data_IF_995241000263
#
_entry.id   IF_995241000263
#
_cell.length_a   1.000
_cell.length_b   1.000
_cell.length_c   1.000
_cell.angle_alpha   90.00
_cell.angle_beta   90.00
_cell.angle_gamma   90.00
#
_symmetry.space_group_name_H-M   'P 1'
#
loop_
_entity.id
_entity.type
_entity.pdbx_description
1 polymer ?
#
# COMPACT_ATOMS: atom_id res chain seq x y z
N UNK A 1 2.02 -13.49 -21.68
CA UNK A 1 2.69 -12.09 -21.17
C UNK A 1 3.55 -12.90 -20.11
N UNK A 2 5.28 -12.55 -19.70
CA UNK A 2 5.79 -12.83 -18.63
C UNK A 2 5.19 -11.96 -17.58
N UNK A 3 4.99 -12.11 -15.87
CA UNK A 3 4.68 -11.11 -15.29
C UNK A 3 6.47 -10.15 -15.64
N UNK A 4 5.79 -8.93 -15.35
CA UNK A 4 6.96 -8.01 -15.14
C UNK A 4 8.11 -8.42 -14.10
N UNK A 5 9.33 -8.60 -14.36
CA UNK A 5 10.38 -8.70 -13.43
C UNK A 5 10.17 -7.63 -12.08
N UNK A 6 9.24 -7.82 -11.31
CA UNK A 6 8.93 -6.94 -10.22
C UNK A 6 9.63 -7.35 -9.43
N UNK A 7 11.01 -8.03 -9.01
CA UNK A 7 11.96 -8.37 -7.82
C UNK A 7 12.73 -7.04 -7.62
N UNK A 8 12.60 -6.37 -6.89
CA UNK A 8 14.11 -5.30 -6.84
C UNK A 8 15.67 -5.86 -6.23
N UNK A 9 16.37 -5.66 -6.91
CA UNK A 9 17.76 -6.21 -6.77
C UNK A 9 18.05 -5.11 -5.71
N UNK A 10 18.68 -5.87 -4.75
CA UNK A 10 19.63 -5.90 -3.93
C UNK A 10 19.32 -4.59 -2.97
N UNK A 11 18.15 -5.09 -2.43
CA UNK A 11 17.08 -3.81 -1.03
C UNK A 11 18.16 -3.64 0.16
N UNK A 12 18.33 -2.65 0.27
CA UNK A 12 19.25 -2.43 1.28
C UNK A 12 18.17 -2.13 2.82
N UNK A 13 17.19 -1.77 2.48
CA UNK A 13 16.24 -1.34 3.38
C UNK A 13 14.55 -2.32 2.93
N UNK A 14 14.90 -3.19 4.02
CA UNK A 14 13.77 -4.26 3.81
C UNK A 14 12.76 -4.22 5.38
N UNK A 15 11.44 -3.78 5.41
CA UNK A 15 10.85 -3.58 6.56
C UNK A 15 9.95 -3.89 6.26
N UNK A 16 8.94 -4.83 7.29
CA UNK A 16 7.42 -5.40 7.11
C UNK A 16 7.08 -4.55 8.97
N UNK A 17 5.30 -3.97 8.66
CA UNK A 17 4.72 -3.56 9.74
C UNK A 17 3.30 -4.24 9.45
N UNK A 18 2.94 -5.05 10.51
CA UNK A 18 1.49 -5.33 11.04
C UNK A 18 1.23 -5.11 12.05
N UNK A 19 -0.12 -4.52 11.85
CA UNK A 19 -0.87 -3.96 12.92
C UNK A 19 -2.34 -5.07 12.82
N UNK A 20 -2.56 -5.07 14.11
CA UNK A 20 -4.29 -5.68 14.22
C UNK A 20 -5.73 -4.80 13.52
N UNK A 21 -6.20 -5.36 12.55
CA UNK A 21 -7.36 -4.27 12.11
C UNK A 21 -8.42 -4.02 13.24
N UNK A 22 -8.59 -5.20 13.97
CA UNK A 22 -9.73 -5.13 15.21
C UNK A 22 -8.80 -4.84 16.49
N UNK A 23 -8.87 -4.18 17.14
CA UNK A 23 -8.31 -4.18 18.51
C UNK A 23 -9.58 -4.20 19.46
N UNK A 24 -9.29 -5.33 20.62
CA UNK A 24 -10.37 -5.29 21.60
C UNK A 24 -10.66 -4.21 21.80
N UNK A 25 -12.28 -4.09 22.08
CA UNK A 25 -13.07 -2.85 22.75
C UNK A 25 -13.31 -1.84 21.34
N UNK A 26 -12.64 -2.04 20.05
CA UNK A 26 -13.69 -1.00 18.98
C UNK A 26 -15.06 -1.60 18.78
N UNK A 27 -15.90 -0.88 18.89
CA UNK A 27 -17.33 -0.89 18.01
C UNK A 27 -17.55 -0.33 16.73
N UNK A 28 -16.48 -0.52 16.04
CA UNK A 28 -16.60 -0.04 14.72
C UNK A 28 -15.40 -1.22 13.96
N UNK A 29 -16.35 -2.35 14.23
CA UNK A 29 -15.58 -3.53 13.63
C UNK A 29 -15.68 -3.51 12.01
N UNK A 30 -14.27 -3.56 11.71
CA UNK A 30 -14.28 -4.06 10.36
C UNK A 30 -14.27 -5.29 10.07
N UNK A 31 -14.87 -6.08 8.64
CA UNK A 31 -14.96 -7.18 8.15
C UNK A 31 -13.84 -7.08 7.39
N UNK A 32 -13.51 -8.62 7.19
CA UNK A 32 -12.13 -8.75 5.76
C UNK A 32 -12.55 -8.01 4.62
N UNK A 33 -13.79 -7.94 4.04
CA UNK A 33 -14.12 -7.23 2.80
C UNK A 33 -14.44 -6.17 3.56
N UNK A 34 -14.33 -5.29 4.15
CA UNK A 34 -14.81 -3.75 4.79
C UNK A 34 -13.00 -2.96 4.48
N UNK A 35 -12.25 -3.77 5.02
CA UNK A 35 -10.49 -3.64 4.86
C UNK A 35 -9.76 -4.06 3.36
N UNK A 36 -10.35 -4.97 2.55
CA UNK A 36 -10.02 -5.11 1.43
C UNK A 36 -10.38 -3.80 0.57
N UNK A 37 -11.87 -3.16 0.77
CA UNK A 37 -12.43 -2.31 -0.15
C UNK A 37 -11.76 -1.00 0.57
N UNK A 38 -11.60 -0.83 1.31
CA UNK A 38 -10.27 0.02 1.92
C UNK A 38 -9.08 0.42 1.16
N UNK A 39 -8.66 -0.40 1.09
CA UNK A 39 -7.31 -0.97 0.02
C UNK A 39 -7.72 -0.36 -0.80
N UNK A 40 -8.79 -1.05 -1.96
CA UNK A 40 -8.73 -0.73 -3.14
C UNK A 40 -8.69 0.69 -3.43
N UNK A 41 -10.11 1.27 -2.53
CA UNK A 41 -9.91 2.81 -2.55
C UNK A 41 -8.78 3.92 -2.12
N UNK A 42 -7.73 3.55 -1.19
CA UNK A 42 -6.72 3.79 -1.07
C UNK A 42 -5.51 3.86 -2.67
N UNK A 43 -6.09 2.67 -3.30
CA UNK A 43 -5.39 2.58 -4.82
C UNK A 43 -5.99 3.48 -5.72
N UNK A 44 -7.28 4.02 -5.67
CA UNK A 44 -7.49 4.66 -6.70
C UNK A 44 -7.37 6.48 -6.26
N UNK A 45 -7.74 6.55 -4.56
CA UNK A 45 -7.73 7.79 -3.96
C UNK A 45 -6.66 7.95 -2.92
N UNK A 46 -5.94 7.69 -3.62
CA UNK A 46 -4.19 7.88 -2.42
C UNK A 46 -4.40 9.52 -1.77
N UNK A 47 -5.16 10.48 -2.54
CA UNK A 47 -4.74 11.46 -2.09
C UNK A 47 -5.93 11.89 -0.71
N UNK A 48 -6.82 10.96 -0.64
CA UNK A 48 -7.61 10.96 0.57
C UNK A 48 -7.01 9.88 1.94
N UNK A 49 -5.99 9.44 1.41
CA UNK A 49 -5.14 8.80 2.80
C UNK A 49 -4.13 9.57 3.15
N UNK A 50 -3.17 9.99 2.26
CA UNK A 50 -1.93 11.04 2.02
C UNK A 50 -1.77 12.42 1.93
N UNK A 51 -1.88 13.77 3.02
CA UNK A 51 -1.98 14.80 2.50
C UNK A 51 -1.06 15.71 1.34
N UNK A 52 -0.07 14.83 0.68
CA UNK A 52 0.49 15.38 0.10
C UNK A 52 0.34 14.75 -1.65
N UNK A 53 -0.75 13.77 -1.46
CA UNK A 53 -0.65 13.15 -3.24
C UNK A 53 -1.71 14.43 -3.01
N UNK A 54 -2.00 14.85 -4.61
CA UNK A 54 -2.54 15.22 -5.20
C UNK A 54 -3.44 15.00 -6.17
N UNK A 55 -3.06 14.06 -6.56
CA UNK A 55 -3.72 13.32 -7.49
C UNK A 55 -3.36 11.62 -8.36
N UNK A 56 -4.34 10.76 -8.46
CA UNK A 56 -3.61 9.35 -8.90
C UNK A 56 -4.21 9.05 -10.18
N UNK A 57 -3.53 8.74 -11.14
CA UNK A 57 -4.30 8.39 -12.28
C UNK A 57 -3.87 6.66 -12.57
N UNK A 58 -4.74 6.51 -13.07
CA UNK A 58 -4.89 4.77 -13.49
C UNK A 58 -4.76 4.64 -14.75
N UNK A 59 -3.95 3.64 -15.51
CA UNK A 59 -4.15 3.46 -17.00
C UNK A 59 -3.37 2.19 -17.00
N UNK A 60 -3.34 1.74 -18.63
CA UNK A 60 -3.18 0.38 -18.70
C UNK A 60 -3.35 -0.93 -17.78
N UNK A 61 -5.04 -1.01 -17.74
CA UNK A 61 -5.15 -1.81 -16.88
C UNK A 61 -5.25 -2.70 -17.59
N UNK A 62 -5.08 -4.04 -17.35
CA UNK A 62 -5.06 -5.87 -17.66
C UNK A 62 -5.48 -6.72 -16.53
N UNK A 63 -6.50 -7.41 -16.99
CA UNK A 63 -7.20 -8.74 -16.21
C UNK A 63 -6.32 -9.87 -16.61
N UNK A 64 -5.44 -10.29 -15.66
CA UNK A 64 -4.47 -11.01 -15.91
C UNK A 64 -4.95 -12.69 -15.80
N UNK A 65 -5.93 -12.99 -14.43
CA UNK A 65 -6.93 -13.79 -14.04
C UNK A 65 -7.82 -13.26 -13.63
N UNK A 66 -8.58 -14.26 -13.25
CA UNK A 66 -9.95 -13.99 -12.58
C UNK A 66 -10.12 -13.52 -11.13
N UNK A 67 -8.81 -13.49 -10.53
CA UNK A 67 -7.85 -12.89 -9.48
C UNK A 67 -6.97 -12.40 -9.30
N UNK A 68 -6.77 -12.12 -10.73
CA UNK A 68 -5.00 -10.93 -10.78
C UNK A 68 -5.88 -9.93 -11.98
N UNK A 69 -5.46 -8.81 -11.21
CA UNK A 69 -5.45 -7.12 -12.08
C UNK A 69 -4.04 -6.64 -12.03
N UNK A 70 -3.54 -6.30 -13.20
CA UNK A 70 -2.22 -5.41 -13.02
C UNK A 70 -2.75 -3.83 -13.78
N UNK A 71 -2.18 -2.65 -13.48
CA UNK A 71 -2.26 -1.54 -14.29
C UNK A 71 -1.21 -0.56 -13.77
N UNK A 72 -0.47 0.43 -14.27
CA UNK A 72 -0.06 1.07 -14.05
C UNK A 72 -0.77 2.66 -13.45
N UNK A 73 -0.02 2.83 -12.24
CA UNK A 73 -0.04 4.26 -11.72
C UNK A 73 0.58 5.19 -11.38
N UNK A 74 -0.02 6.65 -11.99
CA UNK A 74 0.44 7.75 -11.99
C UNK A 74 0.29 8.53 -10.34
N UNK A 75 0.93 8.70 -9.57
CA UNK A 75 1.05 9.36 -7.98
C UNK A 75 1.70 10.75 -8.24
N UNK A 76 0.41 11.90 -8.32
CA UNK A 76 0.87 13.03 -8.48
C UNK A 76 1.24 13.89 -6.91
N UNK A 77 2.13 14.59 -7.22
CA UNK A 77 2.51 14.91 -5.53
C UNK A 77 2.31 16.81 -5.42
N UNK A 78 2.72 17.01 -4.64
CA UNK A 78 1.77 18.38 -4.12
C UNK A 78 3.08 18.93 -4.57
N UNK A 79 3.56 20.14 -5.17
CA UNK A 79 4.83 20.64 -5.48
C UNK A 79 4.78 21.51 -4.87
N UNK A 80 4.13 21.76 -3.82
CA UNK A 80 4.42 23.01 -2.40
C UNK A 80 4.98 21.72 -1.22
N UNK A 81 5.23 20.52 -1.08
CA UNK A 81 5.46 19.75 -0.20
C UNK A 81 6.45 18.94 -0.66
N UNK A 82 6.67 18.67 -2.37
CA UNK A 82 7.86 18.12 -2.87
C UNK A 82 8.33 18.93 -4.08
N UNK A 83 8.68 19.96 -3.96
CA UNK A 83 9.44 20.69 -5.31
C UNK A 83 9.81 20.46 -6.19
N UNK A 84 9.91 20.49 -7.43
CA UNK A 84 10.37 19.72 -8.69
C UNK A 84 10.75 18.19 -8.62
N UNK A 85 9.76 17.41 -7.77
CA UNK A 85 9.54 15.71 -7.71
C UNK A 85 8.78 15.41 -9.08
N UNK A 86 9.31 14.53 -9.74
CA UNK A 86 8.24 14.27 -11.00
C UNK A 86 7.15 13.18 -10.18
N UNK A 87 5.97 12.69 -10.66
CA UNK A 87 5.37 11.94 -10.49
C UNK A 87 5.76 10.61 -10.30
N UNK A 88 5.07 10.06 -9.09
CA UNK A 88 5.64 8.57 -8.99
C UNK A 88 4.90 7.80 -9.80
N UNK A 89 5.63 6.87 -10.97
CA UNK A 89 4.88 6.00 -11.70
C UNK A 89 5.12 4.73 -11.08
N UNK A 90 4.23 4.11 -11.19
CA UNK A 90 4.16 2.49 -10.28
C UNK A 90 3.57 1.37 -10.88
N UNK A 91 3.92 0.31 -11.49
CA UNK A 91 3.52 -0.93 -11.70
C UNK A 91 2.69 -1.83 -10.54
N UNK A 92 1.52 -1.97 -10.69
CA UNK A 92 0.75 -2.57 -9.63
C UNK A 92 -0.14 -3.60 -10.37
N UNK A 93 -0.47 -4.86 -9.34
CA UNK A 93 -0.62 -5.91 -9.24
C UNK A 93 -1.65 -6.06 -7.97
N UNK A 94 -2.74 -6.48 -8.48
CA UNK A 94 -3.90 -6.78 -7.62
C UNK A 94 -3.99 -8.60 -7.55
N UNK A 95 -4.48 -9.01 -6.08
CA UNK A 95 -4.58 -10.50 -6.23
C UNK A 95 -5.65 -10.41 -5.20
N UNK A 96 -6.65 -10.73 -6.08
CA UNK A 96 -8.01 -10.13 -4.98
C UNK A 96 -7.91 -10.85 -3.56
N UNK A 97 -8.48 -10.28 -2.59
CA UNK A 97 -8.38 -10.58 -1.44
C UNK A 97 -7.61 -11.44 -0.72
N UNK A 98 -6.48 -10.68 -1.60
CA UNK A 98 -5.21 -11.25 -0.78
C UNK A 98 -3.98 -10.09 -0.59
N UNK A 99 -3.74 -9.34 -1.48
CA UNK A 99 -2.70 -8.48 -1.75
C UNK A 99 -2.24 -7.88 -2.66
N UNK A 100 -1.90 -6.55 -2.56
CA UNK A 100 -1.52 -5.94 -3.66
C UNK A 100 0.03 -4.94 -3.36
N UNK A 101 0.61 -5.24 -4.54
CA UNK A 101 2.04 -5.06 -5.24
C UNK A 101 2.09 -3.54 -5.68
N UNK A 102 3.28 -3.08 -5.26
CA UNK A 102 3.27 -1.83 -6.11
C UNK A 102 5.12 -1.49 -6.10
N UNK A 103 5.36 -1.60 -7.03
CA UNK A 103 6.57 -1.01 -7.77
C UNK A 103 6.75 0.14 -8.15
N UNK A 104 7.53 1.30 -7.46
CA UNK A 104 7.68 2.20 -7.99
C UNK A 104 9.70 2.50 -8.87
N UNK A 105 8.73 2.99 -9.79
CA UNK A 105 9.95 3.32 -10.63
C UNK A 105 11.01 4.16 -10.85
N UNK A 106 10.41 5.04 -9.80
CA UNK A 106 11.12 6.23 -9.68
C UNK A 106 12.58 6.21 -8.49
N UNK A 107 12.07 5.69 -7.82
CA UNK A 107 12.85 4.85 -6.39
C UNK A 107 12.87 3.25 -6.35
N UNK A 108 12.72 2.36 -7.26
CA UNK A 108 12.98 1.07 -7.00
C UNK A 108 12.68 0.66 -6.00
N UNK A 109 11.09 0.53 -5.24
CA UNK A 109 10.85 0.67 -4.53
C UNK A 109 9.55 -0.41 -4.55
N UNK A 110 9.77 -1.86 -4.19
CA UNK A 110 8.46 -2.83 -4.04
C UNK A 110 7.74 -2.11 -2.70
N UNK A 111 6.54 -2.18 -2.72
CA UNK A 111 5.41 -1.88 -1.63
C UNK A 111 4.44 -3.23 -1.56
N UNK A 112 4.75 -3.89 -0.67
CA UNK A 112 3.30 -4.58 -0.58
C UNK A 112 2.52 -4.63 0.51
N UNK A 113 1.16 -4.40 -0.04
CA UNK A 113 0.11 -4.58 1.44
C UNK A 113 -0.95 -5.68 1.16
N UNK A 114 -0.85 -6.69 2.58
CA UNK A 114 -1.37 -7.92 2.57
C UNK A 114 -2.34 -7.74 3.00
N UNK A 115 -3.60 -8.26 3.83
CA UNK A 115 -4.69 -8.88 4.51
C UNK A 115 -4.11 -10.01 4.56
N UNK A 116 -4.28 -10.32 6.34
CA UNK A 116 -4.53 -11.86 6.45
C UNK A 116 -5.56 -12.10 7.74
N UNK A 117 -5.57 -13.39 8.11
CA UNK A 117 -6.52 -13.62 8.76
C UNK A 117 -5.41 -14.83 10.14
N UNK A 118 -6.29 -14.57 11.42
CA UNK A 118 -5.27 -14.94 12.62
C UNK A 118 -6.74 -16.67 12.91
N UNK A 119 -6.45 -16.60 14.38
CA UNK A 119 -7.18 -17.42 14.44
C UNK A 119 -8.57 -17.53 14.98
N UNK A 120 -9.25 -16.88 14.66
CA UNK A 120 -10.84 -16.36 14.26
C UNK A 120 -10.81 -15.40 13.42
N UNK A 121 -12.35 -15.54 13.19
CA UNK A 121 -12.98 -14.84 11.69
C UNK A 121 -12.54 -13.24 11.82
N UNK A 122 -12.47 -12.78 13.23
CA UNK A 122 -12.57 -11.01 13.56
C UNK A 122 -11.07 -10.82 13.64
N UNK A 123 -10.25 -11.75 13.82
CA UNK A 123 -8.22 -11.38 14.19
C UNK A 123 -8.01 -11.02 12.37
N UNK A 124 -8.12 -10.12 12.11
CA UNK A 124 -7.65 -9.60 10.69
C UNK A 124 -6.41 -8.86 10.75
N UNK A 125 -5.39 -8.52 10.26
CA UNK A 125 -4.44 -8.27 10.18
C UNK A 125 -4.00 -7.55 8.74
N UNK A 126 -3.17 -5.95 8.76
CA UNK A 126 -3.20 -5.61 7.61
C UNK A 126 -1.34 -5.01 7.76
N UNK A 127 -0.45 -6.20 7.24
CA UNK A 127 0.67 -5.79 6.82
C UNK A 127 0.91 -4.56 5.59
N UNK A 128 2.01 -3.88 5.70
CA UNK A 128 2.75 -3.02 4.91
C UNK A 128 4.01 -3.42 4.93
N UNK A 129 4.95 -4.05 4.15
CA UNK A 129 6.32 -3.95 3.33
C UNK A 129 6.69 -3.52 2.79
N UNK A 130 7.90 -3.31 2.44
CA UNK A 130 8.61 -2.49 1.65
C UNK A 130 10.02 -2.71 1.31
N UNK A 131 10.44 -3.09 0.20
CA UNK A 131 11.96 -3.66 -0.37
C UNK A 131 12.38 -2.58 -0.85
N UNK A 132 13.54 -1.47 -0.54
CA UNK A 132 14.27 -0.69 -1.25
C UNK A 132 15.73 -0.18 -1.38
N UNK A 133 16.01 -0.35 -2.19
CA UNK A 133 17.73 -0.34 -2.76
C UNK A 133 17.96 1.19 -1.91
N UNK A 134 19.39 1.08 -1.56
CA UNK A 134 19.73 2.85 -0.65
C UNK A 134 21.41 2.57 -1.46
N UNK A 135 21.52 3.13 -2.48
CA UNK A 135 22.31 3.36 -3.45
C UNK A 135 23.64 4.04 -2.36
N UNK A 136 24.66 3.12 -2.41
CA UNK A 136 25.99 3.61 -1.79
C UNK A 136 25.78 3.83 0.41
N UNK A 137 24.84 3.14 0.25
CA UNK A 137 24.55 2.93 1.67
C UNK A 137 24.80 1.23 2.30
N UNK A 138 25.67 0.82 3.07
CA UNK A 138 26.05 -0.60 3.33
C UNK A 138 25.01 -0.80 4.51
N UNK A 139 24.60 -1.98 3.97
CA UNK A 139 23.36 -2.70 4.56
C UNK A 139 23.18 -2.71 5.92
N UNK A 140 24.86 -2.69 6.47
CA UNK A 140 25.49 -3.07 7.98
C UNK A 140 25.50 -1.28 8.44
N UNK A 141 25.15 -0.42 8.08
CA UNK A 141 25.44 0.71 8.51
C UNK A 141 24.66 1.16 9.39
N UNK A 142 24.74 2.25 10.26
CA UNK A 142 24.16 3.06 11.26
C UNK A 142 23.20 3.45 10.73
N UNK A 143 23.40 4.30 9.50
CA UNK A 143 22.45 5.01 7.98
C UNK A 143 21.44 3.90 7.39
N UNK A 144 22.14 2.60 7.42
CA UNK A 144 20.60 1.69 7.06
C UNK A 144 19.62 1.36 8.20
N UNK A 145 20.16 1.44 9.30
CA UNK A 145 19.47 1.07 10.77
C UNK A 145 18.53 2.50 10.87
N UNK A 146 19.16 3.29 10.63
CA UNK A 146 18.22 4.72 10.90
C UNK A 146 17.41 4.64 9.72
N UNK A 147 17.31 4.38 8.42
CA UNK A 147 16.81 4.40 7.63
C UNK A 147 15.36 3.57 7.99
N UNK A 148 15.99 2.29 8.41
CA UNK A 148 14.76 1.38 8.22
C UNK A 148 14.29 1.28 9.72
N UNK A 149 14.00 1.86 10.88
CA UNK A 149 13.79 2.67 11.76
C UNK A 149 12.74 3.75 11.33
N UNK A 150 13.36 4.69 10.47
CA UNK A 150 12.11 5.52 10.10
C UNK A 150 11.08 5.19 8.94
N UNK A 151 11.26 4.05 8.24
CA UNK A 151 10.45 3.43 7.43
C UNK A 151 9.41 2.28 8.17
N UNK A 152 9.82 1.73 9.43
CA UNK A 152 8.82 1.22 10.26
C UNK A 152 8.25 2.35 10.80
N UNK A 153 8.45 3.35 11.12
CA UNK A 153 7.70 4.18 11.96
C UNK A 153 6.52 4.57 10.85
N UNK A 154 7.05 5.10 9.45
CA UNK A 154 6.12 5.59 8.40
C UNK A 154 5.06 4.49 7.92
N UNK A 155 5.50 3.27 7.88
CA UNK A 155 5.22 1.80 7.88
C UNK A 155 3.46 1.79 8.48
N UNK A 156 4.13 2.15 9.98
CA UNK A 156 3.25 1.90 10.79
C UNK A 156 1.91 2.81 10.92
N UNK A 157 2.69 4.39 10.73
CA UNK A 157 1.56 5.66 10.97
C UNK A 157 0.91 5.27 9.53
N UNK A 158 1.39 5.03 8.35
CA UNK A 158 0.11 4.13 7.10
C UNK A 158 -1.20 3.41 6.73
N UNK A 159 -0.01 2.60 7.94
CA UNK A 159 -1.23 1.05 7.92
C UNK A 159 -1.95 1.62 9.10
N UNK A 160 -1.68 2.27 10.20
CA UNK A 160 -3.00 2.66 11.09
C UNK A 160 -4.21 3.57 10.67
N UNK A 161 -3.14 4.63 10.06
CA UNK A 161 -4.23 5.87 9.49
C UNK A 161 -5.28 5.19 8.14
N UNK A 162 -4.70 3.84 7.51
CA UNK A 162 -5.79 3.60 6.38
C UNK A 162 -6.45 2.56 7.16
N UNK A 163 -6.49 2.04 8.15
CA UNK A 163 -7.65 1.82 9.13
C UNK A 163 -8.69 2.50 9.41
N UNK A 164 -7.91 3.37 10.39
CA UNK A 164 -9.10 4.39 10.66
C UNK A 164 -9.34 5.04 9.81
N UNK A 165 -9.23 5.31 8.52
CA UNK A 165 -9.53 6.48 7.26
C UNK A 165 -11.22 5.09 6.85
N UNK A 166 -10.56 3.84 6.65
CA UNK A 166 -11.19 2.70 6.51
C UNK A 166 -12.87 2.84 6.81
N UNK A 167 -12.69 3.06 8.23
CA UNK A 167 -13.94 2.87 9.42
C UNK A 167 -14.72 3.96 9.14
N UNK A 168 -14.19 5.33 9.01
CA UNK A 168 -14.48 6.22 8.55
C UNK A 168 -15.51 6.30 7.22
N UNK A 169 -14.78 6.31 6.12
CA UNK A 169 -15.13 6.28 4.50
C UNK A 169 -16.34 4.81 4.86
N UNK A 170 -16.15 3.26 5.29
CA UNK A 170 -17.44 2.43 5.46
C UNK A 170 -18.65 3.51 6.43
N UNK A 171 -18.62 4.03 7.29
CA UNK A 171 -19.32 4.31 7.90
C UNK A 171 -20.32 5.52 7.35
N UNK A 172 -19.69 6.08 6.26
CA UNK A 172 -20.06 7.15 5.18
C UNK A 172 -20.44 6.65 4.02
N UNK A 173 -20.25 5.53 4.11
CA UNK A 173 -20.78 4.35 2.99
C UNK A 173 -20.47 4.46 1.32
N UNK A 174 -19.18 5.24 1.49
CA UNK A 174 -18.27 5.46 0.36
C UNK A 174 -17.45 4.24 -0.21
N UNK A 175 -17.81 3.46 0.16
CA UNK A 175 -17.24 2.05 -0.66
C UNK A 175 -18.58 1.11 -1.10
N UNK A 176 -19.58 1.78 -0.93
CA UNK A 176 -20.82 1.07 -1.94
C UNK A 176 -20.74 1.01 -3.09
N UNK A 177 -20.66 -0.28 -4.15
CA UNK A 177 -20.55 -0.66 -5.52
C UNK A 177 -18.99 -0.42 -6.00
N UNK A 178 -17.86 -0.59 -4.92
CA UNK A 178 -16.61 0.01 -5.57
C UNK A 178 -16.21 -1.47 -5.72
N UNK A 179 -16.83 -2.57 -5.94
CA UNK A 179 -16.46 -3.48 -6.78
C UNK A 179 -15.52 -4.36 -6.76
N UNK A 180 -14.90 -5.46 -7.37
CA UNK A 180 -13.63 -5.94 -7.84
C UNK A 180 -12.64 -5.25 -8.22
N UNK A 181 -11.62 -5.04 -8.14
CA UNK A 181 -10.36 -4.46 -9.09
C UNK A 181 -10.83 -4.65 -10.71
N UNK A 182 -11.69 -4.97 -11.19
CA UNK A 182 -12.14 -5.61 -12.50
C UNK A 182 -12.07 -4.82 -13.50
#
# INVERSE_FOLDING_TARGET
MAPPDMFVKDPVINVSVTLPVNSPGNTDVLTFDDVWAGLLHQQRYAQDYVPHITHVEITEKNVLSDTTTSYKRTTHLSQEAYPNTPPLVQDVIVVDKLKIDSYTHTNNTLATATISVGQTDGDIYYSLSYERPAPGISADSSEAEKMRQDFIEMARKNVASCIDLTRKYKAEGRYEGMGRFI
#
